data_IF_977127565754
#
_entry.id   IF_977127565754
#
_cell.length_a   1.000
_cell.length_b   1.000
_cell.length_c   1.000
_cell.angle_alpha   90.00
_cell.angle_beta   90.00
_cell.angle_gamma   90.00
#
_symmetry.space_group_name_H-M   'P 1'
#
loop_
_entity.id
_entity.type
_entity.pdbx_description
1 polymer ?
#
# COMPACT_ATOMS: atom_id res chain seq x y z
N UNK A 1 -36.37 -7.06 8.24
CA UNK A 1 -35.34 -7.41 9.40
C UNK A 1 -34.24 -8.00 9.10
N UNK A 2 -32.93 -7.32 9.51
CA UNK A 2 -31.63 -7.45 9.09
C UNK A 2 -31.04 -8.06 10.55
N UNK A 3 -31.15 -9.24 11.00
CA UNK A 3 -30.64 -10.02 11.93
C UNK A 3 -29.76 -11.28 11.22
N UNK A 4 -28.46 -10.89 12.21
CA UNK A 4 -26.95 -11.88 11.72
C UNK A 4 -25.85 -11.35 10.82
N UNK A 5 -25.26 -10.63 11.56
CA UNK A 5 -23.81 -10.13 11.41
C UNK A 5 -23.24 -9.74 12.51
N UNK A 6 -23.27 -10.84 13.91
CA UNK A 6 -22.44 -10.50 14.97
C UNK A 6 -21.60 -11.64 15.82
N UNK A 7 -21.59 -13.11 14.51
CA UNK A 7 -21.53 -13.85 15.30
C UNK A 7 -19.41 -14.42 14.25
N UNK A 8 -19.10 -13.38 14.94
CA UNK A 8 -17.40 -14.15 14.76
C UNK A 8 -16.37 -13.28 15.73
N UNK A 9 -16.49 -12.45 16.74
CA UNK A 9 -15.92 -12.44 17.75
C UNK A 9 -15.39 -13.14 18.55
N UNK A 10 -14.90 -14.69 17.70
CA UNK A 10 -14.38 -15.62 18.66
C UNK A 10 -13.01 -15.00 18.56
N UNK A 11 -12.56 -13.94 19.46
CA UNK A 11 -11.26 -14.09 19.51
C UNK A 11 -9.81 -15.12 19.74
N UNK A 12 -9.10 -14.81 18.73
CA UNK A 12 -7.78 -16.10 18.81
C UNK A 12 -6.65 -15.04 19.37
N UNK A 13 -6.43 -15.49 20.71
CA UNK A 13 -5.65 -15.14 21.47
C UNK A 13 -4.35 -15.49 20.81
N UNK A 14 -3.98 -14.82 19.57
CA UNK A 14 -2.62 -14.49 19.28
C UNK A 14 -2.80 -13.62 17.99
N UNK A 15 -2.88 -12.02 18.61
CA UNK A 15 -2.41 -11.10 17.72
C UNK A 15 -2.37 -11.21 16.62
N UNK A 16 -3.65 -11.41 15.43
CA UNK A 16 -3.72 -11.41 14.05
C UNK A 16 -2.96 -10.38 13.49
N UNK A 17 -1.71 -11.00 12.38
CA UNK A 17 -0.88 -9.10 11.67
C UNK A 17 -2.11 -8.75 11.06
N UNK A 18 -3.57 -8.78 10.40
CA UNK A 18 -4.21 -8.47 10.15
C UNK A 18 -5.19 -7.26 11.03
N UNK A 19 -5.33 -8.12 12.30
CA UNK A 19 -5.67 -6.98 13.26
C UNK A 19 -4.70 -5.56 13.33
N UNK A 20 -3.40 -6.21 13.88
CA UNK A 20 -1.98 -5.16 14.20
C UNK A 20 -1.93 -4.20 12.71
N UNK A 21 -2.55 -4.44 11.61
CA UNK A 21 -2.53 -3.45 10.31
C UNK A 21 -3.50 -2.63 10.49
N UNK A 22 -4.65 -2.88 10.15
CA UNK A 22 -5.96 -2.02 10.24
C UNK A 22 -5.79 -1.11 11.78
N UNK A 23 -5.27 -1.30 12.97
CA UNK A 23 -5.14 -0.92 13.77
C UNK A 23 -4.13 0.83 13.68
N UNK A 24 -2.93 0.12 12.93
CA UNK A 24 -1.68 0.99 12.61
C UNK A 24 -2.52 1.40 11.23
N UNK A 25 -3.30 1.56 10.36
CA UNK A 25 -4.02 1.86 9.47
C UNK A 25 -4.65 3.21 10.26
N UNK A 26 -5.59 3.05 10.67
CA UNK A 26 -6.20 4.26 11.82
C UNK A 26 -5.71 5.16 12.35
N UNK A 27 -4.27 4.72 12.95
CA UNK A 27 -2.63 5.63 13.95
C UNK A 27 -2.59 6.56 12.36
N UNK A 28 -2.23 5.76 11.44
CA UNK A 28 -1.70 6.30 10.18
C UNK A 28 -2.55 8.00 10.17
N UNK A 29 -3.71 7.20 9.51
CA UNK A 29 -5.38 8.41 8.76
C UNK A 29 -5.46 9.48 10.03
N UNK A 30 -4.96 9.46 11.55
CA UNK A 30 -5.17 10.20 11.95
C UNK A 30 -4.13 11.41 12.24
N UNK A 31 -2.82 11.07 11.64
CA UNK A 31 -1.61 11.97 11.26
C UNK A 31 -1.08 12.45 10.07
N UNK A 32 -2.36 12.01 9.47
CA UNK A 32 -2.29 12.97 8.13
C UNK A 32 -3.11 14.11 7.86
N UNK A 33 -2.69 15.22 7.13
CA UNK A 33 -3.60 16.15 6.41
C UNK A 33 -4.66 15.49 5.85
N UNK A 34 -6.31 16.15 6.36
CA UNK A 34 -7.77 15.83 6.18
C UNK A 34 -7.94 15.61 4.24
N UNK A 35 -7.02 16.28 3.91
CA UNK A 35 -7.04 15.63 1.93
C UNK A 35 -6.70 14.92 1.83
N UNK A 36 -5.35 14.34 2.42
CA UNK A 36 -4.60 12.98 2.30
C UNK A 36 -5.39 11.79 2.84
N UNK A 37 -5.59 11.93 4.11
CA UNK A 37 -6.23 10.65 4.85
C UNK A 37 -7.75 10.36 3.71
N UNK A 38 -8.15 11.28 3.31
CA UNK A 38 -9.44 10.99 2.52
C UNK A 38 -9.38 10.43 1.04
N UNK A 39 -7.82 10.51 0.95
CA UNK A 39 -7.18 9.66 -0.65
C UNK A 39 -6.90 7.98 -0.06
N UNK A 40 -5.90 7.97 1.30
CA UNK A 40 -5.74 7.30 1.73
C UNK A 40 -6.42 6.18 2.11
N UNK A 41 -6.99 6.51 2.99
CA UNK A 41 -8.32 5.74 3.88
C UNK A 41 -8.78 4.78 2.66
N UNK A 42 -9.75 5.42 1.40
CA UNK A 42 -10.08 4.34 0.81
C UNK A 42 -9.39 3.19 -0.24
N UNK A 43 -8.09 4.10 -0.30
CA UNK A 43 -7.35 3.30 -1.09
C UNK A 43 -6.60 2.15 -0.04
N UNK A 44 -6.39 2.04 1.07
CA UNK A 44 -5.49 1.23 2.04
C UNK A 44 -6.94 -0.01 1.98
N UNK A 45 -8.22 0.49 2.39
CA UNK A 45 -9.22 -0.27 2.81
C UNK A 45 -9.23 -1.07 1.76
N UNK A 46 -9.31 -0.68 0.23
CA UNK A 46 -9.93 -1.75 -1.03
C UNK A 46 -9.29 -2.39 -1.93
N UNK A 47 -7.92 -1.98 -1.91
CA UNK A 47 -6.85 -2.38 -2.48
C UNK A 47 -5.76 -3.37 -1.57
N UNK A 48 -5.37 -2.74 -0.65
CA UNK A 48 -4.80 -3.35 0.52
C UNK A 48 -5.42 -4.30 1.49
N UNK A 49 -6.30 -3.95 2.39
CA UNK A 49 -6.61 -4.82 3.27
C UNK A 49 -7.60 -5.92 2.86
N UNK A 50 -8.26 -5.29 2.32
CA UNK A 50 -9.25 -6.15 0.88
C UNK A 50 -8.41 -7.26 0.58
N UNK A 51 -7.19 -7.02 -0.11
CA UNK A 51 -6.13 -8.15 -0.66
C UNK A 51 -5.90 -8.77 0.50
N UNK A 52 -5.46 -8.64 1.62
CA UNK A 52 -4.41 -9.25 2.86
C UNK A 52 -6.11 -9.80 3.46
N UNK A 53 -6.87 -9.54 3.60
CA UNK A 53 -8.10 -10.35 4.13
C UNK A 53 -8.43 -11.48 3.36
N UNK A 54 -8.46 -11.70 1.81
CA UNK A 54 -8.49 -13.15 1.07
C UNK A 54 -7.05 -13.46 1.08
N UNK A 55 -5.95 -13.14 0.98
CA UNK A 55 -4.92 -13.93 1.69
C UNK A 55 -4.91 -14.82 2.58
N UNK A 56 -5.62 -14.24 4.05
CA UNK A 56 -5.75 -14.49 5.21
C UNK A 56 -6.65 -15.49 5.35
N UNK A 57 -7.72 -15.94 4.68
CA UNK A 57 -8.50 -16.74 4.58
C UNK A 57 -8.00 -18.12 3.68
N UNK A 58 -7.29 -17.47 2.89
CA UNK A 58 -6.61 -19.13 1.81
C UNK A 58 -5.51 -19.53 2.57
N UNK A 59 -4.90 -18.86 3.41
CA UNK A 59 -3.59 -19.55 4.02
C UNK A 59 -3.25 -18.33 5.23
N UNK A 60 -2.15 -19.06 6.47
CA UNK A 60 -2.10 -18.34 7.48
C UNK A 60 -0.99 -17.02 6.92
N UNK A 61 -1.67 -15.60 7.46
CA UNK A 61 -1.19 -14.21 6.49
C UNK A 61 0.30 -13.88 7.87
N UNK A 62 1.03 -13.82 7.23
CA UNK A 62 2.70 -13.60 7.52
C UNK A 62 2.89 -12.51 7.91
N UNK A 63 3.96 -11.87 8.78
CA UNK A 63 4.13 -11.01 9.51
C UNK A 63 4.56 -10.07 8.11
N UNK A 64 5.56 -10.77 7.39
CA UNK A 64 6.37 -10.21 5.96
C UNK A 64 5.09 -9.52 5.31
N UNK A 65 4.23 -10.17 4.70
CA UNK A 65 2.92 -9.37 3.96
C UNK A 65 2.37 -8.58 4.76
N UNK A 66 1.95 -7.91 6.19
CA UNK A 66 1.50 -7.01 6.54
C UNK A 66 2.75 -6.02 6.55
N UNK A 67 4.12 -6.03 6.42
CA UNK A 67 5.11 -4.97 6.46
C UNK A 67 4.75 -4.40 4.94
N UNK A 68 4.87 -5.30 4.17
CA UNK A 68 4.49 -4.77 2.70
C UNK A 68 3.60 -4.38 2.78
N UNK A 69 2.14 -4.78 2.83
CA UNK A 69 1.24 -3.67 2.80
C UNK A 69 1.40 -2.38 3.31
N UNK A 70 1.84 -2.57 4.57
CA UNK A 70 2.49 -0.70 5.06
C UNK A 70 3.23 -0.29 4.80
N UNK A 71 4.09 -0.87 3.63
CA UNK A 71 5.33 0.06 3.00
C UNK A 71 4.67 0.81 1.45
N UNK A 72 3.38 -0.02 1.12
CA UNK A 72 2.50 0.69 -0.14
C UNK A 72 1.81 1.64 0.32
N UNK A 73 1.41 1.48 1.47
CA UNK A 73 0.44 2.63 1.95
C UNK A 73 1.47 4.08 2.33
N UNK A 74 2.59 3.86 3.28
CA UNK A 74 3.57 4.49 3.34
C UNK A 74 4.17 5.32 2.25
N UNK A 75 4.09 4.57 0.91
CA UNK A 75 4.75 4.62 -0.23
C UNK A 75 3.59 6.09 -1.01
N UNK A 76 2.37 5.71 -0.99
CA UNK A 76 1.34 6.46 -1.46
C UNK A 76 1.53 7.64 -0.31
N UNK A 77 1.48 7.44 0.65
CA UNK A 77 1.37 8.60 1.53
C UNK A 77 2.17 10.00 1.28
N UNK A 78 3.59 8.78 1.18
CA UNK A 78 4.75 10.08 0.76
C UNK A 78 4.97 11.04 -0.60
N UNK A 79 4.28 10.10 -1.11
CA UNK A 79 4.30 10.96 -2.89
C UNK A 79 3.10 11.95 -2.59
N UNK A 80 2.04 11.80 -2.06
CA UNK A 80 0.87 13.15 -1.45
C UNK A 80 1.72 13.94 -0.80
N UNK A 81 2.80 13.65 -0.15
CA UNK A 81 3.28 14.54 0.91
C UNK A 81 4.19 15.46 -0.04
N UNK A 82 5.11 14.62 -1.06
CA UNK A 82 6.33 15.11 -2.06
C UNK A 82 5.47 16.34 -2.94
N UNK A 83 4.17 15.89 -3.42
CA UNK A 83 3.09 16.56 -4.08
C UNK A 83 2.58 18.09 -3.79
N UNK A 84 2.61 17.81 -2.34
CA UNK A 84 1.78 18.96 -1.23
C UNK A 84 3.09 20.26 -0.98
N UNK A 85 4.27 19.24 -0.64
CA UNK A 85 5.15 20.13 -0.86
C UNK A 85 5.65 20.57 -1.87
N UNK A 86 5.48 20.49 -2.82
CA UNK A 86 5.17 21.52 -4.53
C UNK A 86 4.02 21.78 -4.62
N UNK A 87 3.22 22.35 -3.50
CA UNK A 87 2.12 22.71 -3.50
C UNK A 87 1.21 22.03 -4.81
N UNK A 88 1.53 20.97 -5.36
CA UNK A 88 0.66 20.75 -6.33
C UNK A 88 -0.43 19.17 -5.90
N UNK A 89 -1.58 18.87 -5.96
CA UNK A 89 -2.29 18.22 -5.61
C UNK A 89 -2.29 16.82 -6.87
N UNK A 90 -3.03 15.81 -5.77
CA UNK A 90 -3.08 14.68 -6.84
C UNK A 90 -3.58 14.70 -8.17
N UNK A 91 -4.59 15.59 -8.38
CA UNK A 91 -5.35 15.82 -9.79
C UNK A 91 -4.06 16.37 -10.43
N UNK A 92 -3.35 17.05 -10.74
CA UNK A 92 -2.08 18.07 -10.78
C UNK A 92 -0.96 16.91 -10.88
N UNK A 93 -1.24 15.34 -10.63
CA UNK A 93 0.25 14.81 -11.06
C UNK A 93 0.50 14.53 -12.85
N UNK A 94 1.35 14.97 -13.28
CA UNK A 94 1.59 14.40 -14.69
C UNK A 94 2.88 13.76 -14.72
N UNK A 95 3.07 13.04 -16.00
CA UNK A 95 4.11 12.13 -16.54
C UNK A 95 5.41 12.78 -15.67
N UNK A 96 6.17 14.05 -16.13
CA UNK A 96 7.86 14.70 -15.88
C UNK A 96 7.58 14.67 -14.63
N UNK A 97 6.75 14.89 -13.54
CA UNK A 97 6.88 15.12 -12.47
C UNK A 97 7.16 13.28 -11.80
N UNK A 98 6.12 12.61 -12.29
CA UNK A 98 6.40 11.31 -11.50
C UNK A 98 7.22 10.39 -11.81
N UNK A 99 7.89 10.81 -13.73
CA UNK A 99 9.33 10.03 -13.45
C UNK A 99 10.49 10.72 -12.76
N UNK A 100 10.25 12.18 -12.78
CA UNK A 100 11.26 12.75 -11.85
C UNK A 100 11.61 11.85 -10.33
N UNK A 101 10.54 12.03 -9.74
CA UNK A 101 10.17 11.59 -8.73
C UNK A 101 10.27 9.90 -7.90
N UNK A 102 10.22 8.88 -9.10
CA UNK A 102 10.93 7.89 -9.42
C UNK A 102 12.02 7.30 -9.58
N UNK A 103 13.20 8.49 -10.41
CA UNK A 103 14.52 8.53 -10.92
C UNK A 103 15.27 8.71 -9.34
N UNK A 104 14.41 9.60 -8.62
CA UNK A 104 14.94 9.48 -6.96
C UNK A 104 15.17 8.72 -6.07
N UNK A 105 13.88 7.74 -6.20
CA UNK A 105 13.35 6.87 -5.87
C UNK A 105 13.07 5.38 -6.31
N UNK A 106 13.56 4.41 -7.25
CA UNK A 106 13.60 3.72 -7.58
C UNK A 106 13.03 2.01 -6.74
N UNK A 107 13.25 2.23 -5.81
CA UNK A 107 12.89 1.13 -5.21
C UNK A 107 10.82 1.34 -4.78
N UNK A 108 10.56 2.53 -5.15
CA UNK A 108 9.17 2.76 -4.49
C UNK A 108 8.80 2.15 -5.50
N UNK A 109 8.78 2.65 -6.50
CA UNK A 109 7.93 2.16 -8.24
C UNK A 109 7.12 0.92 -8.07
N UNK A 110 7.55 -0.45 -7.47
CA UNK A 110 7.05 -1.60 -7.18
C UNK A 110 5.75 -1.25 -5.89
N UNK A 111 6.07 -0.59 -4.87
CA UNK A 111 5.22 -0.45 -3.67
C UNK A 111 4.16 0.95 -3.79
N UNK A 112 4.41 2.01 -5.42
CA UNK A 112 3.34 2.57 -5.73
C UNK A 112 2.36 2.23 -6.53
N UNK A 113 2.85 1.71 -7.88
CA UNK A 113 2.08 0.65 -8.70
C UNK A 113 0.65 0.45 -8.71
N UNK A 114 0.54 -0.46 -7.14
CA UNK A 114 -0.77 -0.72 -6.78
C UNK A 114 -1.96 0.83 -6.40
N UNK A 115 -1.02 1.71 -6.45
CA UNK A 115 -1.68 2.90 -5.81
C UNK A 115 -2.25 3.73 -6.72
N UNK A 116 -1.46 3.66 -7.92
CA UNK A 116 -1.39 4.55 -9.59
C UNK A 116 -2.66 3.68 -10.26
N UNK A 117 -2.49 2.50 -10.44
CA UNK A 117 -3.39 1.38 -10.41
C UNK A 117 -4.79 1.75 -10.16
N UNK A 118 -4.84 2.22 -8.75
CA UNK A 118 -6.31 2.12 -8.03
C UNK A 118 -6.69 3.68 -8.46
N UNK A 119 -5.63 4.62 -8.68
CA UNK A 119 -6.07 6.37 -8.20
C UNK A 119 -6.69 6.26 -10.29
N UNK A 120 -5.89 5.57 -10.87
CA UNK A 120 -6.39 5.88 -12.31
C UNK A 120 -8.28 4.88 -12.71
N UNK A 121 -8.38 3.81 -12.18
CA UNK A 121 -9.12 3.31 -11.63
C UNK A 121 -10.49 4.15 -11.22
N UNK A 122 -10.21 5.20 -10.94
CA UNK A 122 -11.08 6.56 -9.72
C UNK A 122 -11.19 7.42 -10.41
N UNK A 123 -10.13 8.05 -11.67
CA UNK A 123 -10.17 9.18 -12.24
C UNK A 123 -9.24 9.93 -11.56
N UNK A 124 -8.83 9.99 -10.40
CA UNK A 124 -8.59 10.94 -9.64
C UNK A 124 -6.87 11.80 -9.87
N UNK A 125 -6.65 11.39 -11.38
CA UNK A 125 -5.65 12.24 -12.06
C UNK A 125 -5.74 11.64 -13.61
N UNK A 126 -5.05 12.50 -14.39
CA UNK A 126 -5.03 11.69 -15.83
C UNK A 126 -4.02 10.95 -15.91
N UNK A 127 -4.36 10.32 -16.97
CA UNK A 127 -3.73 8.80 -17.43
C UNK A 127 -2.16 9.55 -17.50
N UNK A 128 -1.24 8.79 -16.93
CA UNK A 128 0.27 8.87 -16.39
C UNK A 128 0.83 7.31 -17.20
N UNK A 129 2.07 7.38 -17.77
CA UNK A 129 2.78 6.36 -18.04
C UNK A 129 3.39 5.34 -16.92
N UNK A 130 3.13 4.35 -16.71
CA UNK A 130 4.33 3.66 -15.70
C UNK A 130 4.28 2.06 -16.26
N UNK A 131 5.56 1.60 -16.27
CA UNK A 131 5.97 0.18 -16.21
C UNK A 131 6.27 -0.51 -14.76
N UNK A 132 5.19 -1.05 -14.52
CA UNK A 132 5.15 -2.19 -13.61
C UNK A 132 6.24 -2.74 -13.21
N UNK A 133 6.93 -2.71 -12.96
CA UNK A 133 8.23 -3.42 -13.17
C UNK A 133 7.34 -5.10 -12.47
N UNK A 134 7.58 -5.78 -13.49
CA UNK A 134 7.52 -7.12 -13.32
C UNK A 134 8.11 -7.77 -11.69
N UNK A 135 7.17 -8.42 -10.74
CA UNK A 135 7.52 -9.07 -10.13
C UNK A 135 8.63 -9.94 -10.14
N UNK A 136 9.68 -10.27 -10.45
CA UNK A 136 10.42 -10.79 -11.03
C UNK A 136 11.19 -10.99 -9.47
N UNK A 137 10.90 -12.76 -9.22
CA UNK A 137 11.75 -13.54 -8.91
C UNK A 137 12.76 -12.83 -7.70
N UNK A 138 13.06 -13.46 -6.32
CA UNK A 138 14.03 -13.53 -5.75
C UNK A 138 15.02 -13.06 -5.80
N UNK A 139 16.02 -12.34 -6.15
CA UNK A 139 17.32 -12.63 -6.33
C UNK A 139 17.93 -13.18 -5.46
N UNK A 140 18.38 -14.57 -5.50
CA UNK A 140 18.53 -15.50 -4.25
C UNK A 140 20.19 -14.83 -3.66
N UNK A 141 20.06 -13.98 -2.37
CA UNK A 141 21.51 -13.92 -1.75
C UNK A 141 21.66 -14.73 -1.28
N UNK A 142 23.15 -14.62 -1.69
CA UNK A 142 24.24 -15.59 -0.91
C UNK A 142 23.89 -17.20 -0.62
N UNK A 143 25.02 -17.85 -1.37
CA UNK A 143 25.81 -18.88 -0.89
C UNK A 143 27.16 -18.47 -1.18
N UNK A 144 28.15 -17.62 -0.38
CA UNK A 144 29.41 -17.79 -0.22
C UNK A 144 29.98 -18.57 1.06
N UNK A 145 30.09 -19.68 1.16
CA UNK A 145 31.38 -20.52 1.88
C UNK A 145 31.15 -21.96 1.11
N UNK A 146 32.12 -22.35 0.80
CA UNK A 146 32.77 -23.69 0.57
C UNK A 146 34.22 -23.68 0.26
N UNK A 147 34.54 -23.46 1.09
CA UNK A 147 35.94 -24.74 1.40
C UNK A 147 36.67 -24.99 0.35
N UNK A 148 37.61 -25.24 0.02
CA UNK A 148 38.95 -25.10 1.37
C UNK A 148 40.33 -24.53 0.48
#
# INVERSE_FOLDING_TARGET
MRALLVQAAVLPTRLDPLARNESWLEQLLATLPSGDARIISPYAHWSVLRRARRRAHRRRYQPTSAEHDRAKIRAATRLLADLAAEKRTLAELDQPWFEHWITTRPSQISLIAGFLVWGRDRSLFAPIEFHRPHAGIPSASTDAARRS
#
